data_IF_170675181005
#
_entry.id   IF_170675181005
#
_cell.length_a   1.000
_cell.length_b   1.000
_cell.length_c   1.000
_cell.angle_alpha   90.00
_cell.angle_beta   90.00
_cell.angle_gamma   90.00
#
_symmetry.space_group_name_H-M   'P 1'
#
loop_
_entity.id
_entity.type
_entity.pdbx_description
1 polymer ?
#
# COMPACT_ATOMS: atom_id res chain seq x y z
N UNK A 1 -22.42 14.38 -7.37
CA UNK A 1 -20.89 14.30 -7.36
C UNK A 1 -20.23 13.50 -6.05
N UNK A 2 -19.77 12.06 -6.09
CA UNK A 2 -19.02 11.86 -4.72
C UNK A 2 -17.91 12.50 -4.73
N UNK A 3 -17.37 13.48 -3.59
CA UNK A 3 -16.28 13.82 -3.37
C UNK A 3 -14.99 13.16 -2.44
N UNK A 4 -14.26 12.71 -2.71
CA UNK A 4 -12.97 11.95 -1.75
C UNK A 4 -12.72 12.64 -1.55
N UNK A 5 -12.98 12.63 0.29
CA UNK A 5 -12.52 13.43 1.44
C UNK A 5 -11.05 12.67 2.01
N UNK A 6 -10.79 11.42 1.97
CA UNK A 6 -10.07 10.67 2.76
C UNK A 6 -9.94 9.33 1.58
N UNK A 7 -8.20 9.08 2.16
CA UNK A 7 -8.12 8.18 1.76
C UNK A 7 -6.28 7.44 2.17
N UNK A 8 -6.82 5.92 2.97
CA UNK A 8 -5.59 4.84 3.48
C UNK A 8 -5.53 4.19 2.88
N UNK A 9 -4.37 3.15 2.53
CA UNK A 9 -3.78 2.35 1.69
C UNK A 9 -3.68 1.53 3.14
N UNK A 10 -3.74 -0.41 2.76
CA UNK A 10 -4.35 -1.29 3.85
C UNK A 10 -3.72 -2.26 3.08
N UNK A 11 -3.39 -2.53 4.13
CA UNK A 11 -2.66 -4.55 3.65
C UNK A 11 -3.78 -4.55 2.84
N UNK A 12 -3.59 -6.22 1.85
CA UNK A 12 -4.70 -7.12 0.83
C UNK A 12 -6.06 -7.13 1.91
N UNK A 13 -5.88 -7.62 3.04
CA UNK A 13 -6.59 -8.10 4.01
C UNK A 13 -7.80 -6.81 4.40
N UNK A 14 -7.65 -5.76 4.41
CA UNK A 14 -7.92 -4.55 4.70
C UNK A 14 -7.91 -4.25 6.25
N UNK A 15 -7.04 -5.09 7.12
CA UNK A 15 -6.82 -4.74 8.65
C UNK A 15 -5.97 -3.94 9.08
N UNK A 16 -5.15 -3.58 8.31
CA UNK A 16 -3.89 -2.80 8.91
C UNK A 16 -3.40 -1.48 7.93
N UNK A 17 -2.79 -0.52 8.30
CA UNK A 17 -2.20 0.38 7.57
C UNK A 17 -0.94 -0.09 6.95
N UNK A 18 -0.94 -0.29 5.76
CA UNK A 18 0.61 -0.55 4.68
C UNK A 18 2.01 -0.05 5.36
N UNK A 19 1.67 0.78 6.30
CA UNK A 19 2.83 1.74 6.23
C UNK A 19 3.34 1.47 7.95
N UNK A 20 1.97 0.59 8.70
CA UNK A 20 2.85 -0.18 9.91
C UNK A 20 3.02 -1.14 10.05
N UNK A 21 2.94 -1.89 8.82
CA UNK A 21 3.13 -3.13 8.84
C UNK A 21 4.80 -3.38 8.62
N UNK A 22 5.13 -4.31 9.51
CA UNK A 22 6.65 -5.22 9.74
C UNK A 22 6.46 -6.36 8.98
N UNK A 23 7.55 -6.91 8.02
CA UNK A 23 7.65 -7.97 7.77
C UNK A 23 9.22 -8.41 8.27
N UNK A 24 9.55 -9.94 8.27
CA UNK A 24 10.59 -10.10 8.37
C UNK A 24 11.26 -10.22 7.37
N UNK A 25 12.40 -9.55 7.26
CA UNK A 25 13.88 -9.58 6.08
C UNK A 25 14.52 -10.93 6.09
N UNK A 26 14.39 -11.60 5.17
CA UNK A 26 15.25 -12.54 4.55
C UNK A 26 15.96 -12.44 3.51
N UNK A 27 17.22 -13.26 3.41
CA UNK A 27 18.36 -13.17 2.68
C UNK A 27 18.34 -14.55 2.09
N UNK A 28 17.96 -15.01 0.61
CA UNK A 28 18.46 -16.35 -0.26
C UNK A 28 19.98 -16.37 0.15
N UNK A 29 20.09 -17.79 0.16
CA UNK A 29 21.51 -18.05 -0.70
C UNK A 29 22.03 -17.64 -1.97
N UNK A 30 21.16 -16.83 -2.58
CA UNK A 30 21.54 -16.50 -3.64
C UNK A 30 21.69 -14.57 -3.39
N UNK A 31 21.97 -14.18 -2.48
CA UNK A 31 21.73 -13.03 -1.63
C UNK A 31 20.59 -12.15 -1.95
N UNK A 32 19.08 -12.84 -2.66
CA UNK A 32 18.11 -11.88 -2.76
C UNK A 32 17.57 -11.51 -1.52
N UNK A 33 17.36 -10.16 -0.68
CA UNK A 33 16.57 -9.41 0.04
C UNK A 33 14.80 -9.27 -0.18
N UNK A 34 14.11 -9.97 0.56
CA UNK A 34 12.74 -9.90 0.81
C UNK A 34 12.42 -8.63 1.13
N UNK A 35 13.32 -7.65 1.16
CA UNK A 35 13.25 -5.96 1.59
C UNK A 35 12.05 -5.58 1.09
N UNK A 36 11.11 -5.50 1.79
CA UNK A 36 9.09 -4.85 0.82
C UNK A 36 9.76 -3.13 0.82
N UNK A 37 9.78 -2.59 0.08
CA UNK A 37 9.54 -1.33 -0.42
C UNK A 37 8.26 -0.97 -0.23
N UNK A 38 7.95 -0.35 0.85
CA UNK A 38 6.71 0.62 1.78
C UNK A 38 6.20 1.29 0.49
N UNK A 39 5.01 1.52 0.22
CA UNK A 39 4.52 2.57 -0.35
C UNK A 39 4.38 3.78 0.07
N UNK A 40 4.38 4.82 -0.70
CA UNK A 40 4.12 6.32 -0.77
C UNK A 40 2.67 6.68 0.29
N UNK A 41 3.02 6.89 1.49
CA UNK A 41 1.49 8.10 1.86
C UNK A 41 1.10 8.86 0.57
N UNK A 42 -0.36 8.28 0.42
CA UNK A 42 -0.97 8.72 -0.76
C UNK A 42 -1.80 9.91 -0.29
N UNK A 43 -1.79 11.04 -0.43
CA UNK A 43 -2.82 12.14 -0.31
C UNK A 43 -4.01 12.78 -1.29
N UNK A 44 -5.08 12.88 -0.93
CA UNK A 44 -6.46 13.31 -1.34
C UNK A 44 -6.44 14.22 -2.51
N UNK A 45 -5.24 15.06 -2.96
CA UNK A 45 -4.44 15.53 -3.91
C UNK A 45 -3.96 14.76 -5.08
N UNK A 46 -2.96 13.66 -4.41
CA UNK A 46 -2.67 13.14 -6.06
C UNK A 46 -3.11 11.55 -5.58
N UNK A 47 -4.19 11.04 -6.03
CA UNK A 47 -5.27 9.81 -6.98
C UNK A 47 -4.48 8.76 -8.36
N UNK A 48 -3.69 9.46 -7.75
CA UNK A 48 -2.74 8.43 -9.47
C UNK A 48 -1.86 6.88 -8.64
N UNK A 49 -2.55 5.96 -9.28
CA UNK A 49 -2.17 4.87 -8.33
C UNK A 49 -1.40 4.16 -9.65
N UNK A 50 -0.20 4.34 -9.39
CA UNK A 50 0.65 3.01 -10.55
C UNK A 50 0.55 1.85 -10.04
N UNK A 51 0.29 0.23 -10.69
CA UNK A 51 0.62 -1.25 -10.33
C UNK A 51 1.61 -1.72 -11.06
N UNK A 52 2.70 -2.17 -10.81
CA UNK A 52 3.55 -3.39 -10.72
C UNK A 52 2.90 -4.75 -11.26
N UNK A 53 3.47 -5.40 -12.38
CA UNK A 53 2.55 -6.63 -12.62
C UNK A 53 2.29 -7.85 -11.07
N UNK A 54 1.47 -8.09 -11.39
CA UNK A 54 0.86 -9.12 -10.28
C UNK A 54 0.74 -8.18 -8.87
N UNK A 55 0.60 -6.95 -9.10
CA UNK A 55 0.38 -5.84 -7.72
C UNK A 55 -0.84 -5.94 -7.41
N UNK A 56 -1.45 -6.13 -6.22
CA UNK A 56 -2.70 -5.71 -5.59
C UNK A 56 -2.37 -4.83 -4.39
N UNK A 57 -3.56 -3.89 -4.68
CA UNK A 57 -3.47 -2.28 -3.85
C UNK A 57 -4.82 -2.14 -2.80
N UNK A 58 -5.06 -2.04 -1.80
CA UNK A 58 -6.50 -2.29 -1.17
C UNK A 58 -6.04 -0.72 -0.05
N UNK A 59 -7.69 -0.35 -1.11
CA UNK A 59 -7.75 1.16 -0.27
C UNK A 59 -9.07 1.33 0.82
N UNK A 60 -9.18 2.21 1.90
CA UNK A 60 -10.22 2.71 2.28
C UNK A 60 -10.50 4.02 1.72
N UNK A 61 -11.59 4.47 1.25
CA UNK A 61 -11.96 5.56 1.01
C UNK A 61 -13.27 6.39 1.58
N UNK A 62 -13.37 7.55 2.03
CA UNK A 62 -14.20 8.35 2.88
C UNK A 62 -14.42 9.10 1.42
N UNK A 63 -15.68 9.12 1.34
CA UNK A 63 -17.05 10.06 0.24
C UNK A 63 -18.01 10.38 0.90
N UNK A 64 -17.90 11.65 0.34
CA UNK A 64 -19.32 12.76 0.98
C UNK A 64 -20.15 13.15 -0.43
#
# INVERSE_FOLDING_TARGET
HGIINGIVELTLAGNMPVNDMQRLEWTTIDKESSKMDKPKMMSVNDLNIVLNPMQIRTFRVTVE
#
